data_IF_723000600045
#
_entry.id   IF_723000600045
#
_cell.length_a   1.000
_cell.length_b   1.000
_cell.length_c   1.000
_cell.angle_alpha   90.00
_cell.angle_beta   90.00
_cell.angle_gamma   90.00
#
_symmetry.space_group_name_H-M   'P 1'
#
loop_
_entity.id
_entity.type
_entity.pdbx_description
1 polymer ?
#
# COMPACT_ATOMS: atom_id res chain seq x y z
N UNK A 1 -30.56 11.88 -1.66
CA UNK A 1 -28.77 11.09 -1.51
C UNK A 1 -27.81 10.93 -2.99
N UNK A 2 -28.74 10.30 -3.55
CA UNK A 2 -28.69 9.62 -4.98
C UNK A 2 -28.22 11.53 -5.95
N UNK A 3 -29.67 12.74 -5.50
CA UNK A 3 -29.03 13.61 -5.96
C UNK A 3 -27.95 14.83 -6.04
N UNK A 4 -26.92 14.71 -4.68
CA UNK A 4 -26.18 15.51 -4.20
C UNK A 4 -24.95 14.29 -4.71
N UNK A 5 -24.47 13.43 -4.91
CA UNK A 5 -23.73 12.61 -5.27
C UNK A 5 -23.33 12.71 -6.96
N UNK A 6 -24.73 13.28 -7.80
CA UNK A 6 -24.51 13.67 -9.19
C UNK A 6 -23.98 15.56 -9.06
N UNK A 7 -24.18 15.95 -8.12
CA UNK A 7 -23.56 17.48 -8.31
C UNK A 7 -21.89 17.63 -8.07
N UNK A 8 -20.95 16.39 -7.19
CA UNK A 8 -19.64 16.57 -7.35
C UNK A 8 -18.90 15.05 -7.68
N UNK A 9 -18.66 15.36 -8.84
CA UNK A 9 -17.74 14.21 -9.38
C UNK A 9 -16.29 14.08 -8.27
N UNK A 10 -15.90 14.51 -7.89
CA UNK A 10 -14.59 14.81 -6.94
C UNK A 10 -15.14 13.62 -5.49
N UNK A 11 -15.81 14.08 -4.96
CA UNK A 11 -16.55 13.45 -3.67
C UNK A 11 -16.25 11.34 -4.58
N UNK A 12 -17.11 11.58 -5.19
CA UNK A 12 -16.95 9.88 -5.80
C UNK A 12 -15.63 9.11 -5.62
N UNK A 13 -14.47 9.86 -6.23
CA UNK A 13 -13.52 9.04 -6.46
C UNK A 13 -12.65 9.37 -5.14
N UNK A 14 -12.84 10.61 -4.17
CA UNK A 14 -12.29 10.43 -2.98
C UNK A 14 -13.17 9.34 -1.47
N UNK A 15 -14.24 9.58 -1.82
CA UNK A 15 -15.01 8.69 -0.90
C UNK A 15 -14.60 6.97 -1.08
N UNK A 16 -14.21 6.47 -2.20
CA UNK A 16 -13.47 5.24 -2.00
C UNK A 16 -12.03 4.90 -1.93
N UNK A 17 -11.82 4.28 -1.59
CA UNK A 17 -10.26 4.16 -1.09
C UNK A 17 -9.59 3.59 -2.09
N UNK A 18 -10.31 2.33 -3.24
CA UNK A 18 -9.79 2.01 -4.41
C UNK A 18 -9.41 3.13 -5.53
N UNK A 19 -10.45 3.94 -5.65
CA UNK A 19 -10.91 4.94 -6.63
C UNK A 19 -10.20 5.94 -6.16
N UNK A 20 -9.72 6.08 -5.15
CA UNK A 20 -8.71 7.31 -4.48
C UNK A 20 -7.06 6.66 -4.64
N UNK A 21 -7.16 5.95 -4.54
CA UNK A 21 -5.62 4.84 -4.89
C UNK A 21 -5.21 5.17 -6.59
N UNK A 22 -6.11 4.60 -7.09
CA UNK A 22 -6.20 4.82 -8.62
C UNK A 22 -5.72 6.04 -9.23
N UNK A 23 -6.36 7.72 -8.47
CA UNK A 23 -6.10 8.88 -8.78
C UNK A 23 -4.83 9.25 -8.49
N UNK A 24 -4.63 8.69 -7.12
CA UNK A 24 -2.73 8.73 -6.06
C UNK A 24 -2.14 8.59 -7.44
N UNK A 25 -2.09 7.06 -8.06
CA UNK A 25 -1.33 6.26 -9.02
C UNK A 25 -1.07 7.74 -10.36
N UNK A 26 -2.30 8.00 -10.63
CA UNK A 26 -2.31 8.92 -11.49
C UNK A 26 -1.46 9.88 -11.60
N UNK A 27 -1.88 11.16 -10.27
CA UNK A 27 -0.95 12.20 -10.00
C UNK A 27 0.53 11.53 -9.26
N UNK A 28 1.20 10.37 -9.32
CA UNK A 28 2.64 10.00 -9.14
C UNK A 28 2.76 9.94 -10.43
N UNK A 29 2.44 9.45 -11.35
CA UNK A 29 2.63 9.32 -12.73
C UNK A 29 2.92 10.51 -13.84
N UNK A 30 2.04 12.08 -13.20
CA UNK A 30 2.04 12.91 -13.38
C UNK A 30 3.68 14.00 -13.19
N UNK A 31 3.63 13.29 -11.70
CA UNK A 31 4.46 14.27 -11.16
C UNK A 31 5.86 13.46 -11.47
N UNK A 32 6.16 12.17 -11.77
CA UNK A 32 7.24 11.53 -12.07
C UNK A 32 7.64 10.70 -13.53
N UNK A 33 6.92 11.13 -14.40
CA UNK A 33 6.74 10.28 -15.55
C UNK A 33 7.44 11.66 -16.61
N UNK A 34 8.36 11.20 -17.13
CA UNK A 34 8.69 11.49 -18.26
C UNK A 34 7.37 11.50 -19.78
N UNK A 35 7.82 12.91 -20.19
CA UNK A 35 6.47 13.53 -20.86
C UNK A 35 7.12 13.60 -22.61
N UNK A 36 6.70 13.10 -23.88
CA UNK A 36 7.15 13.34 -25.06
C UNK A 36 7.24 14.88 -25.39
N UNK A 37 7.80 14.94 -26.44
CA UNK A 37 7.90 16.30 -27.23
C UNK A 37 5.96 16.96 -27.62
N UNK A 38 4.95 16.16 -27.22
CA UNK A 38 3.64 16.68 -27.58
C UNK A 38 2.86 16.71 -25.70
N UNK A 39 4.02 16.19 -24.52
CA UNK A 39 2.95 16.33 -23.31
C UNK A 39 2.72 15.16 -22.95
N UNK A 40 2.41 14.11 -24.11
CA UNK A 40 1.73 12.70 -23.75
C UNK A 40 2.76 11.53 -22.62
N UNK A 41 2.31 11.60 -21.72
CA UNK A 41 3.05 10.70 -20.81
C UNK A 41 3.52 9.30 -21.57
N UNK A 42 4.55 8.92 -20.83
CA UNK A 42 4.94 7.40 -20.95
C UNK A 42 3.73 6.42 -20.45
N UNK A 43 4.06 5.34 -21.30
CA UNK A 43 3.17 4.36 -21.41
C UNK A 43 2.90 3.71 -19.79
N UNK A 44 1.72 3.59 -19.25
CA UNK A 44 1.33 2.94 -17.72
C UNK A 44 0.70 1.63 -18.29
N UNK A 45 0.69 0.84 -17.72
CA UNK A 45 -0.13 -0.75 -17.42
C UNK A 45 -1.02 -0.50 -16.44
N UNK A 46 -2.57 -1.32 -17.16
CA UNK A 46 -3.26 -1.44 -16.72
C UNK A 46 -3.59 -2.05 -15.18
N UNK A 47 -2.20 -2.71 -15.23
CA UNK A 47 -1.53 -3.63 -13.70
C UNK A 47 -1.09 -2.35 -12.85
N UNK A 48 -0.49 -1.46 -13.24
CA UNK A 48 -0.35 -0.59 -12.46
C UNK A 48 -1.46 0.04 -11.23
N UNK A 49 -2.65 -0.93 -11.82
CA UNK A 49 -4.06 -0.09 -11.21
C UNK A 49 -4.54 -1.51 -10.89
N UNK A 50 -4.31 -2.64 -10.82
CA UNK A 50 -5.07 -3.89 -10.00
C UNK A 50 -3.68 -4.07 -8.85
N UNK A 51 -4.55 -3.93 -7.70
CA UNK A 51 -4.10 -3.18 -6.90
C UNK A 51 -4.69 -4.58 -5.68
N UNK A 52 -3.72 -5.14 -4.79
CA UNK A 52 -4.52 -6.71 -4.03
C UNK A 52 -4.98 -7.56 -4.68
N UNK A 53 -6.31 -8.42 -4.19
CA UNK A 53 -7.16 -9.09 -4.87
C UNK A 53 -8.38 -8.15 -5.46
N UNK A 54 -8.68 -7.38 -6.43
CA UNK A 54 -9.83 -6.34 -6.49
C UNK A 54 -11.20 -7.65 -6.46
N UNK A 55 -11.31 -8.59 -6.25
CA UNK A 55 -12.23 -9.44 -5.93
C UNK A 55 -12.77 -9.73 -4.57
N UNK A 56 -12.30 -9.19 -3.61
CA UNK A 56 -11.84 -9.39 -2.10
C UNK A 56 -12.19 -7.71 -1.45
N UNK A 57 -12.66 -7.02 -2.51
CA UNK A 57 -12.78 -5.78 -2.28
C UNK A 57 -14.47 -5.61 -1.99
N UNK A 58 -14.69 -5.24 -1.30
CA UNK A 58 -16.96 -5.35 -1.23
C UNK A 58 -17.26 -4.35 -2.01
N UNK A 59 -16.53 -2.92 -2.54
CA UNK A 59 -16.59 -1.99 -3.17
C UNK A 59 -16.79 -2.33 -4.66
N UNK A 60 -15.38 -3.24 -5.41
CA UNK A 60 -15.45 -3.72 -6.90
C UNK A 60 -16.68 -4.86 -6.81
N UNK A 61 -16.69 -5.82 -5.92
CA UNK A 61 -17.78 -6.94 -6.04
C UNK A 61 -19.56 -6.39 -5.84
N UNK A 62 -19.63 -5.77 -5.23
CA UNK A 62 -21.25 -5.11 -5.54
C UNK A 62 -21.32 -4.05 -6.99
N UNK A 63 -20.15 -3.55 -6.98
CA UNK A 63 -20.49 -2.80 -8.79
C UNK A 63 -20.77 -3.80 -9.64
N UNK A 64 -19.75 -4.86 -9.29
CA UNK A 64 -20.50 -5.72 -10.71
C UNK A 64 -21.55 -6.52 -10.46
N UNK A 65 -21.33 -6.45 -9.28
CA UNK A 65 -22.55 -7.83 -9.38
C UNK A 65 -24.19 -6.64 -9.52
N UNK A 66 -24.40 -5.80 -8.99
CA UNK A 66 -25.92 -4.61 -8.85
C UNK A 66 -25.81 -4.34 -10.10
N UNK A 67 -24.84 -3.86 -11.21
CA UNK A 67 -24.88 -3.12 -11.98
C UNK A 67 -24.68 -4.19 -13.42
N UNK A 68 -24.24 -5.15 -13.23
CA UNK A 68 -23.93 -5.81 -14.79
C UNK A 68 -23.30 -5.22 -15.85
N UNK A 69 -22.94 -3.83 -15.43
CA UNK A 69 -21.80 -3.31 -16.43
C UNK A 69 -20.33 -3.35 -16.50
N UNK A 70 -20.01 -4.10 -15.76
CA UNK A 70 -18.44 -4.25 -15.52
C UNK A 70 -18.67 -5.90 -16.03
N UNK A 71 -17.65 -6.57 -16.33
CA UNK A 71 -17.83 -8.21 -16.85
C UNK A 71 -16.71 -9.01 -15.87
N UNK A 72 -15.91 -7.69 -15.33
CA UNK A 72 -14.45 -8.13 -14.39
C UNK A 72 -14.28 -7.62 -13.64
N UNK A 73 -13.46 -7.43 -12.80
CA UNK A 73 -12.77 -6.05 -11.42
C UNK A 73 -12.00 -5.35 -12.57
N UNK A 74 -10.98 -5.88 -13.47
CA UNK A 74 -10.03 -5.44 -14.33
C UNK A 74 -10.88 -4.50 -15.47
N UNK A 75 -11.99 -4.86 -15.90
CA UNK A 75 -12.75 -4.27 -16.65
C UNK A 75 -13.37 -3.21 -15.72
N UNK A 76 -13.82 -3.45 -14.65
CA UNK A 76 -14.48 -2.20 -13.91
C UNK A 76 -13.22 -1.08 -13.59
N UNK A 77 -11.77 -1.23 -13.07
CA UNK A 77 -11.04 -0.52 -13.40
C UNK A 77 -10.59 0.43 -14.50
N UNK A 78 -10.51 -0.52 -15.55
CA UNK A 78 -10.56 0.30 -17.06
C UNK A 78 -11.37 1.23 -17.39
N UNK A 79 -12.31 1.03 -17.40
CA UNK A 79 -13.98 1.52 -17.17
C UNK A 79 -14.08 3.00 -16.25
N UNK A 80 -13.49 2.60 -14.80
CA UNK A 80 -12.98 3.88 -14.15
C UNK A 80 -11.97 4.79 -14.53
N UNK A 81 -10.96 3.82 -14.85
CA UNK A 81 -9.44 4.99 -15.58
C UNK A 81 -10.21 5.90 -16.77
N UNK A 82 -10.98 5.23 -17.51
CA UNK A 82 -11.49 6.04 -18.76
C UNK A 82 -12.68 7.29 -18.12
N UNK A 83 -13.47 6.62 -16.95
CA UNK A 83 -14.40 7.87 -16.44
C UNK A 83 -13.68 9.27 -16.07
N UNK A 84 -12.43 8.57 -15.35
CA UNK A 84 -11.73 10.01 -14.84
C UNK A 84 -11.49 11.21 -16.05
N UNK A 85 -11.52 10.53 -17.34
CA UNK A 85 -10.95 11.84 -18.11
C UNK A 85 -12.77 12.40 -18.52
N UNK A 86 -13.57 12.12 -18.15
CA UNK A 86 -15.05 12.73 -18.30
C UNK A 86 -15.41 13.36 -16.95
N UNK A 87 -14.96 12.68 -15.94
CA UNK A 87 -15.70 13.40 -14.74
C UNK A 87 -14.48 14.17 -13.95
N UNK A 88 -13.58 13.89 -13.51
CA UNK A 88 -12.56 14.80 -13.41
C UNK A 88 -11.23 15.76 -14.14
N UNK A 89 -11.57 15.62 -15.89
CA UNK A 89 -10.71 16.41 -16.42
C UNK A 89 -9.48 16.37 -16.35
N UNK A 90 -8.90 15.15 -15.55
CA UNK A 90 -7.30 15.74 -15.13
C UNK A 90 -6.04 15.02 -16.28
N UNK A 91 -7.04 13.89 -17.42
CA UNK A 91 -6.36 13.60 -18.38
C UNK A 91 -7.16 13.76 -19.61
N UNK A 92 -6.24 13.49 -20.69
CA UNK A 92 -6.99 13.31 -21.70
C UNK A 92 -6.13 11.89 -22.50
N UNK A 93 -7.50 10.90 -22.35
CA UNK A 93 -6.97 9.67 -22.92
C UNK A 93 -6.39 9.77 -24.40
N UNK A 94 -5.10 9.45 -25.12
CA UNK A 94 -4.33 9.26 -25.86
C UNK A 94 -4.87 7.68 -27.24
N UNK A 95 -4.37 6.98 -25.81
CA UNK A 95 -4.28 5.99 -26.70
C UNK A 95 -4.32 4.61 -25.15
N UNK A 96 -5.16 3.52 -25.60
CA UNK A 96 -5.27 2.38 -24.78
C UNK A 96 -4.93 1.37 -25.74
N UNK A 97 -4.00 0.34 -25.21
CA UNK A 97 -3.77 -0.73 -26.12
C UNK A 97 -2.93 -1.96 -25.66
N UNK A 98 -3.14 -2.94 -27.03
CA UNK A 98 -1.99 -3.59 -26.25
C UNK A 98 -0.35 -3.88 -26.84
N UNK A 99 0.28 -4.10 -25.84
CA UNK A 99 1.90 -3.98 -26.59
C UNK A 99 2.71 -5.74 -26.35
N UNK A 100 3.60 -6.09 -27.15
CA UNK A 100 4.61 -7.46 -26.63
C UNK A 100 3.12 -8.52 -27.33
N UNK A 101 2.64 -8.63 -28.25
CA UNK A 101 1.63 -9.84 -28.42
C UNK A 101 2.26 -11.09 -28.56
N UNK A 102 3.07 -11.41 -28.45
CA UNK A 102 3.79 -12.26 -28.56
C UNK A 102 4.20 -13.54 -27.33
N UNK A 103 4.27 -12.21 -26.22
CA UNK A 103 4.61 -12.82 -24.90
C UNK A 103 3.45 -12.68 -23.74
N UNK A 104 2.31 -11.74 -24.83
CA UNK A 104 0.80 -12.47 -24.66
C UNK A 104 -0.24 -13.31 -24.51
N UNK A 105 0.87 -13.75 -26.04
CA UNK A 105 0.61 -15.48 -26.41
C UNK A 105 0.62 -16.08 -25.72
N UNK A 106 1.94 -16.45 -25.14
CA UNK A 106 2.50 -17.35 -24.31
C UNK A 106 2.07 -17.29 -22.74
N UNK A 107 1.48 -16.38 -22.34
CA UNK A 107 1.15 -16.05 -20.67
C UNK A 107 -0.14 -16.79 -21.22
N UNK A 108 -1.03 -16.55 -21.93
CA UNK A 108 -2.26 -16.79 -22.35
C UNK A 108 -2.87 -18.37 -21.92
N UNK A 109 -1.67 -19.34 -23.07
CA UNK A 109 -1.14 -20.83 -23.18
C UNK A 109 -0.68 -20.78 -22.05
N UNK A 110 0.06 -20.59 -20.91
CA UNK A 110 0.60 -20.81 -19.77
C UNK A 110 -0.59 -20.93 -19.26
N UNK A 111 -1.61 -19.94 -18.93
CA UNK A 111 -2.87 -19.82 -18.04
C UNK A 111 -3.70 -20.71 -18.03
N UNK A 112 -4.07 -20.72 -19.25
CA UNK A 112 -4.86 -22.48 -20.20
C UNK A 112 -4.58 -24.08 -19.72
N UNK A 113 -2.96 -23.74 -19.82
CA UNK A 113 -2.87 -24.96 -19.37
C UNK A 113 -2.28 -25.29 -18.18
N UNK A 114 -2.11 -24.59 -17.31
CA UNK A 114 -2.18 -24.86 -15.88
C UNK A 114 -3.33 -24.86 -14.57
N UNK A 115 -4.66 -24.39 -16.14
CA UNK A 115 -5.76 -24.33 -15.23
C UNK A 115 -6.20 -23.54 -14.52
N UNK A 116 -5.76 -22.31 -14.38
CA UNK A 116 -5.54 -21.60 -13.25
C UNK A 116 -6.92 -21.46 -12.61
N UNK A 117 -7.40 -21.46 -11.29
CA UNK A 117 -9.35 -21.52 -11.31
C UNK A 117 -9.21 -20.11 -11.15
N UNK A 118 -8.56 -19.45 -11.59
CA UNK A 118 -9.12 -17.71 -11.34
C UNK A 118 -9.58 -17.55 -12.65
N UNK A 119 -9.87 -18.20 -13.47
CA UNK A 119 -10.93 -17.75 -15.11
C UNK A 119 -11.43 -18.93 -15.87
N UNK A 120 -12.51 -18.49 -16.16
CA UNK A 120 -13.24 -19.64 -17.22
C UNK A 120 -12.65 -20.65 -17.53
N UNK A 121 -12.91 -22.09 -16.30
CA UNK A 121 -11.70 -23.34 -17.46
C UNK A 121 -12.70 -23.26 -18.45
N UNK A 122 -13.50 -23.23 -19.22
CA UNK A 122 -13.72 -23.34 -20.79
C UNK A 122 -12.82 -22.97 -21.78
N UNK A 123 -12.35 -24.12 -22.18
CA UNK A 123 -11.48 -24.04 -23.52
C UNK A 123 -11.75 -22.77 -24.36
N UNK A 124 -12.91 -22.82 -24.58
CA UNK A 124 -13.58 -21.61 -26.08
C UNK A 124 -13.14 -20.24 -25.54
N UNK A 125 -12.92 -19.66 -23.95
CA UNK A 125 -12.51 -18.43 -23.31
C UNK A 125 -11.47 -18.29 -23.65
N UNK A 126 -9.77 -19.23 -23.43
CA UNK A 126 -8.94 -18.96 -23.94
C UNK A 126 -8.91 -19.19 -25.53
N UNK A 127 -9.68 -20.14 -26.29
CA UNK A 127 -9.39 -19.67 -27.52
C UNK A 127 -9.59 -18.36 -28.18
N UNK A 128 -10.98 -18.02 -27.35
CA UNK A 128 -11.50 -16.23 -28.24
C UNK A 128 -10.08 -15.06 -27.98
N UNK A 129 -9.76 -15.68 -26.76
CA UNK A 129 -8.12 -14.95 -26.20
C UNK A 129 -7.37 -15.10 -27.12
N UNK A 130 -6.98 -16.00 -27.84
CA UNK A 130 -5.70 -16.86 -28.21
C UNK A 130 -5.67 -16.17 -29.83
N UNK A 131 -7.20 -15.99 -30.48
CA UNK A 131 -8.17 -15.71 -31.44
C UNK A 131 -7.90 -14.00 -31.84
N UNK A 132 -8.01 -13.32 -30.51
CA UNK A 132 -8.19 -12.09 -30.75
C UNK A 132 -7.05 -11.77 -30.54
N UNK A 133 -5.60 -11.94 -29.63
CA UNK A 133 -4.10 -11.68 -29.76
C UNK A 133 -3.78 -11.69 -31.41
N UNK A 134 -4.47 -12.77 -32.15
CA UNK A 134 -3.84 -13.21 -33.59
C UNK A 134 -4.37 -11.95 -34.17
N UNK A 135 -5.47 -11.79 -34.31
CA UNK A 135 -6.20 -10.97 -35.19
C UNK A 135 -5.23 -9.33 -34.89
N UNK A 136 -4.67 -9.17 -33.43
CA UNK A 136 -3.83 -7.96 -33.33
C UNK A 136 -2.35 -8.05 -33.68
N UNK A 137 -1.79 -9.29 -33.94
CA UNK A 137 -0.65 -9.39 -34.86
C UNK A 137 -0.57 -9.29 -35.78
N UNK A 138 -1.76 -9.38 -36.85
CA UNK A 138 -2.35 -9.24 -38.04
C UNK A 138 -1.72 -8.00 -38.40
N UNK A 139 -2.76 -7.14 -37.43
CA UNK A 139 -3.15 -5.62 -37.87
C UNK A 139 -1.80 -4.92 -37.48
N UNK A 140 -0.87 -5.34 -36.40
CA UNK A 140 0.11 -4.90 -36.23
C UNK A 140 1.29 -5.06 -37.24
N UNK A 141 1.48 -6.18 -37.98
CA UNK A 141 2.14 -6.24 -39.13
C UNK A 141 1.65 -5.87 -40.44
N UNK A 142 0.29 -5.36 -40.99
CA UNK A 142 -0.31 -4.70 -41.83
C UNK A 142 0.04 -2.90 -41.66
N UNK A 143 -0.14 -2.58 -40.60
CA UNK A 143 0.40 -1.08 -40.21
C UNK A 143 1.84 -0.75 -40.07
N UNK A 144 2.80 -1.98 -39.65
CA UNK A 144 4.18 -2.13 -40.02
C UNK A 144 4.52 -1.95 -41.53
N UNK A 145 4.18 -2.52 -41.92
CA UNK A 145 4.49 -2.82 -43.79
C UNK A 145 4.03 -1.33 -44.44
N UNK A 146 2.76 -1.19 -43.68
CA UNK A 146 2.49 0.75 -44.95
C UNK A 146 2.81 1.64 -44.34
N UNK A 147 3.84 1.75 -42.82
CA UNK A 147 4.94 2.56 -42.52
C UNK A 147 6.10 2.49 -43.49
N UNK A 148 6.77 0.88 -43.47
CA UNK A 148 7.75 1.01 -44.58
C UNK A 148 7.29 1.43 -45.62
N UNK A 149 6.21 1.13 -46.62
CA UNK A 149 5.67 1.80 -48.01
C UNK A 149 5.94 2.94 -48.22
N UNK A 150 5.70 3.62 -47.05
CA UNK A 150 5.15 4.95 -46.74
C UNK A 150 6.55 6.19 -47.19
N UNK A 151 7.80 5.10 -46.46
CA UNK A 151 9.43 6.03 -45.94
C UNK A 151 8.87 6.51 -44.85
N UNK A 152 7.12 6.32 -43.39
CA UNK A 152 7.41 6.98 -42.41
C UNK A 152 7.83 6.58 -40.95
N UNK A 153 8.74 5.36 -41.76
CA UNK A 153 9.40 4.51 -40.32
C UNK A 153 10.01 5.03 -39.61
N UNK A 154 9.74 5.29 -38.71
CA UNK A 154 10.59 5.57 -37.11
C UNK A 154 10.20 4.66 -35.86
N UNK A 155 11.32 4.61 -35.61
CA UNK A 155 11.26 3.60 -33.91
C UNK A 155 9.97 3.86 -33.16
N UNK A 156 10.00 4.86 -33.03
CA UNK A 156 8.56 5.07 -32.28
C UNK A 156 7.41 5.30 -33.27
N UNK A 157 6.76 5.40 -34.08
CA UNK A 157 5.75 5.13 -35.02
C UNK A 157 5.29 3.21 -35.09
N UNK A 158 6.92 2.50 -35.41
CA UNK A 158 6.91 1.46 -34.69
C UNK A 158 6.26 1.10 -33.58
N UNK A 159 6.54 1.62 -32.37
CA UNK A 159 6.13 1.73 -31.02
C UNK A 159 4.50 1.97 -31.03
N UNK A 160 4.46 3.12 -31.40
CA UNK A 160 2.98 3.40 -31.21
C UNK A 160 1.72 2.23 -31.16
N UNK A 161 1.09 2.23 -30.66
CA UNK A 161 0.11 0.92 -30.36
C UNK A 161 -0.89 0.64 -31.00
N UNK A 162 -1.56 0.04 -31.85
CA UNK A 162 -2.74 -0.84 -32.38
C UNK A 162 -4.00 -0.11 -32.11
N UNK A 163 -4.71 0.50 -30.88
CA UNK A 163 -5.85 1.03 -31.10
C UNK A 163 -5.96 2.19 -31.16
N UNK A 164 -6.91 3.07 -31.14
CA UNK A 164 -7.55 4.54 -31.53
C UNK A 164 -8.35 4.15 -31.00
N UNK A 165 -9.36 5.38 -29.81
CA UNK A 165 -10.65 5.48 -29.14
C UNK A 165 -11.72 4.41 -29.56
N UNK A 166 -12.49 4.07 -30.43
CA UNK A 166 -13.61 4.07 -30.89
C UNK A 166 -13.66 2.43 -31.05
N UNK A 167 -13.44 1.61 -30.58
CA UNK A 167 -12.65 0.56 -30.50
C UNK A 167 -12.65 -0.37 -29.61
N UNK A 168 -11.97 -0.02 -28.98
CA UNK A 168 -10.88 -0.98 -27.92
C UNK A 168 -11.67 -1.53 -27.08
N UNK A 169 -13.06 -1.73 -26.90
CA UNK A 169 -13.64 -1.87 -25.85
C UNK A 169 -13.75 -3.93 -26.63
N UNK A 170 -14.27 -4.04 -27.79
CA UNK A 170 -14.16 -5.14 -28.35
C UNK A 170 -12.98 -6.08 -28.13
N UNK A 171 -12.15 -5.28 -28.32
CA UNK A 171 -10.64 -6.04 -28.37
C UNK A 171 -10.16 -6.21 -27.08
N UNK A 172 -9.79 -5.01 -26.17
CA UNK A 172 -9.80 -5.16 -24.95
C UNK A 172 -9.90 -6.27 -24.03
N UNK A 173 -11.59 -5.96 -24.04
CA UNK A 173 -12.23 -6.88 -22.67
C UNK A 173 -12.14 -8.48 -22.71
N UNK A 174 -11.57 -9.31 -23.73
CA UNK A 174 -11.29 -10.36 -23.44
C UNK A 174 -9.80 -10.45 -23.20
N UNK A 175 -9.09 -9.58 -22.82
CA UNK A 175 -7.56 -9.50 -22.94
C UNK A 175 -7.03 -9.21 -21.23
N UNK A 176 -8.29 -8.30 -21.14
CA UNK A 176 -7.52 -7.79 -19.40
C UNK A 176 -7.64 -8.32 -18.06
N UNK A 177 -8.11 -9.60 -18.96
CA UNK A 177 -8.41 -10.91 -17.28
C UNK A 177 -7.25 -11.12 -16.97
N UNK A 178 -6.39 -11.72 -18.29
CA UNK A 178 -5.77 -12.49 -18.26
C UNK A 178 -4.19 -11.63 -18.67
N UNK A 179 -4.26 -10.97 -19.06
CA UNK A 179 -2.90 -10.16 -19.76
C UNK A 179 -3.14 -8.72 -19.20
N UNK A 180 -3.44 -8.11 -17.88
CA UNK A 180 -3.50 -7.15 -17.75
C UNK A 180 -2.20 -5.72 -17.82
N UNK A 181 -1.32 -6.29 -17.98
CA UNK A 181 0.05 -6.06 -17.43
C UNK A 181 0.53 -5.49 -19.20
N UNK A 182 -0.32 -6.30 -19.88
CA UNK A 182 0.08 -6.13 -21.20
C UNK A 182 -0.74 -5.08 -21.86
N UNK A 183 -1.59 -4.82 -20.71
CA UNK A 183 -2.50 -3.28 -21.45
C UNK A 183 -1.91 -2.38 -20.77
N UNK A 184 -1.65 -1.67 -21.69
CA UNK A 184 -1.00 0.06 -21.59
C UNK A 184 -1.96 1.03 -22.00
N UNK A 185 -1.64 2.34 -21.37
CA UNK A 185 -2.45 3.63 -21.58
C UNK A 185 -1.53 4.60 -21.75
N UNK A 186 -1.94 5.86 -22.39
CA UNK A 186 -1.07 6.92 -22.92
C UNK A 186 -1.91 7.86 -22.56
N UNK A 187 -1.98 9.10 -21.25
CA UNK A 187 -2.69 10.14 -21.68
C UNK A 187 -1.89 11.75 -21.59
N UNK A 188 -2.04 12.60 -21.93
CA UNK A 188 -2.28 13.93 -21.80
C UNK A 188 -2.48 14.45 -20.66
N UNK A 189 -1.78 14.84 -19.64
CA UNK A 189 -2.50 15.84 -18.39
C UNK A 189 -2.94 16.92 -18.46
N UNK A 190 -3.83 17.36 -17.65
CA UNK A 190 -4.93 18.54 -17.98
C UNK A 190 -3.61 19.79 -16.46
N UNK A 191 -2.96 19.73 -16.65
CA UNK A 191 -1.90 20.58 -14.96
C UNK A 191 -3.29 21.43 -14.63
N UNK A 192 -3.70 22.48 -14.90
CA UNK A 192 -4.96 23.40 -13.72
C UNK A 192 -5.68 22.02 -13.53
N UNK A 193 -5.78 21.33 -14.04
CA UNK A 193 -7.25 20.59 -13.36
C UNK A 193 -6.70 19.52 -12.27
N UNK A 194 -5.40 19.12 -12.59
CA UNK A 194 -4.52 18.28 -11.57
C UNK A 194 -4.35 18.77 -10.31
N UNK A 195 -3.58 20.51 -10.82
CA UNK A 195 -3.31 21.00 -9.46
C UNK A 195 -4.79 21.44 -8.70
N UNK A 196 -5.90 21.48 -9.29
CA UNK A 196 -7.43 21.69 -8.63
C UNK A 196 -7.47 20.72 -7.89
N UNK A 197 -7.69 19.49 -8.36
CA UNK A 197 -7.74 17.78 -7.75
C UNK A 197 -7.13 18.15 -6.42
N UNK A 198 -5.57 17.90 -6.44
CA UNK A 198 -4.96 18.01 -5.05
C UNK A 198 -5.29 19.09 -4.54
N UNK A 199 -5.63 20.11 -4.75
CA UNK A 199 -6.35 21.50 -3.35
C UNK A 199 -7.73 20.33 -3.37
N UNK A 200 -8.46 19.80 -3.94
CA UNK A 200 -9.54 19.25 -3.37
C UNK A 200 -9.25 18.22 -2.70
N UNK A 201 -8.95 16.64 -3.24
CA UNK A 201 -8.20 16.20 -2.27
C UNK A 201 -7.72 16.62 -0.89
N UNK A 202 -6.95 17.29 -0.14
CA UNK A 202 -6.36 17.91 0.35
C UNK A 202 -7.68 18.32 1.79
N UNK A 203 -8.49 19.38 0.70
CA UNK A 203 -9.78 19.84 1.52
C UNK A 203 -10.50 18.35 2.56
N UNK A 204 -10.72 17.46 1.12
CA UNK A 204 -12.06 16.54 1.60
C UNK A 204 -10.77 15.57 2.94
N UNK A 205 -9.62 15.37 2.73
CA UNK A 205 -8.70 14.44 3.52
C UNK A 205 -8.92 15.38 4.93
N UNK A 206 -8.54 16.77 5.09
CA UNK A 206 -8.78 17.44 6.12
C UNK A 206 -10.86 17.22 6.86
N UNK A 207 -11.72 17.09 5.77
CA UNK A 207 -12.80 16.82 6.34
C UNK A 207 -13.12 15.83 6.76
N UNK A 208 -12.42 14.37 6.47
CA UNK A 208 -12.31 13.11 6.76
C UNK A 208 -11.93 13.20 7.65
N UNK A 209 -10.46 13.46 8.23
CA UNK A 209 -9.78 13.89 9.48
C UNK A 209 -10.46 14.62 10.58
N UNK A 210 -11.19 15.20 10.30
CA UNK A 210 -11.88 16.22 11.17
C UNK A 210 -13.42 15.72 11.64
N UNK A 211 -13.65 14.27 11.00
CA UNK A 211 -15.03 13.38 11.28
C UNK A 211 -16.19 14.56 10.70
N UNK A 212 -16.06 15.31 9.45
CA UNK A 212 -16.79 16.06 9.04
C UNK A 212 -17.67 15.61 8.01
N UNK A 213 -17.07 14.17 7.62
CA UNK A 213 -17.64 12.83 6.55
C UNK A 213 -17.97 11.81 7.48
N UNK A 214 -18.45 11.85 8.73
CA UNK A 214 -18.53 10.66 9.65
C UNK A 214 -19.68 9.92 9.44
N UNK A 215 -20.95 10.72 9.27
CA UNK A 215 -22.55 10.51 8.81
C UNK A 215 -22.36 9.92 7.85
N UNK A 216 -21.31 10.95 6.69
CA UNK A 216 -21.36 10.10 5.04
C UNK A 216 -21.39 8.64 4.98
N UNK A 217 -22.72 8.08 4.54
CA UNK A 217 -22.35 6.53 4.29
C UNK A 217 -21.06 6.36 3.13
N UNK A 218 -19.95 5.47 3.18
CA UNK A 218 -19.32 5.29 1.90
C UNK A 218 -20.08 4.44 0.86
N UNK A 219 -19.66 4.82 -0.38
CA UNK A 219 -20.20 3.99 -1.29
C UNK A 219 -20.44 2.63 -1.32
N UNK A 220 -19.70 2.47 -0.41
CA UNK A 220 -19.31 0.25 -0.29
C UNK A 220 -19.87 -0.13 0.69
N UNK A 221 -19.95 0.81 1.91
CA UNK A 221 -20.38 0.51 3.00
C UNK A 221 -21.62 0.40 3.69
N UNK A 222 -22.08 -0.71 4.11
CA UNK A 222 -23.64 -0.66 4.44
C UNK A 222 -23.92 -0.13 6.19
N UNK A 223 -22.72 0.44 6.41
CA UNK A 223 -22.93 0.95 7.59
C UNK A 223 -22.20 2.60 7.95
N UNK A 224 -22.60 2.93 8.66
CA UNK A 224 -21.98 4.76 9.07
C UNK A 224 -20.14 4.85 9.17
N UNK A 225 -19.91 5.29 8.38
CA UNK A 225 -17.92 5.53 8.50
C UNK A 225 -17.59 5.79 10.21
N UNK A 226 -16.71 5.11 10.78
CA UNK A 226 -15.90 4.73 11.84
C UNK A 226 -14.99 6.70 11.71
N UNK A 227 -15.37 7.07 13.18
CA UNK A 227 -14.69 8.29 13.64
C UNK A 227 -13.12 8.55 13.21
N UNK A 228 -12.42 8.97 12.59
CA UNK A 228 -11.28 9.16 12.38
C UNK A 228 -9.97 8.35 13.04
N UNK A 229 -10.60 9.52 14.59
CA UNK A 229 -9.59 8.97 15.74
C UNK A 229 -9.80 7.11 15.82
N UNK A 230 -11.25 6.99 15.65
CA UNK A 230 -11.07 4.79 15.84
C UNK A 230 -10.32 4.15 14.70
N UNK A 231 -10.65 4.77 13.83
CA UNK A 231 -9.88 4.47 12.56
C UNK A 231 -8.37 4.61 12.47
N UNK A 232 -7.45 5.24 13.32
CA UNK A 232 -6.52 5.66 12.93
C UNK A 232 -5.75 4.59 14.62
N UNK A 233 -6.86 4.03 15.33
CA UNK A 233 -6.31 3.48 16.46
C UNK A 233 -6.34 1.39 15.69
N UNK A 234 -7.37 1.50 14.96
CA UNK A 234 -7.42 0.13 14.34
C UNK A 234 -6.03 0.15 13.60
N UNK A 235 -6.00 1.50 12.54
CA UNK A 235 -5.08 1.03 11.77
C UNK A 235 -3.66 1.04 12.27
N UNK A 236 -3.37 1.52 13.71
CA UNK A 236 -2.10 1.56 14.17
C UNK A 236 -1.83 -0.03 14.98
N UNK A 237 -2.85 -0.79 15.61
CA UNK A 237 -3.31 -2.19 15.43
C UNK A 237 -2.96 -3.36 14.94
N UNK A 238 -3.08 -2.85 13.60
CA UNK A 238 -2.92 -3.35 12.28
C UNK A 238 -1.63 -3.52 12.11
N UNK A 239 -0.89 -2.15 11.86
CA UNK A 239 0.70 -1.73 11.78
C UNK A 239 1.73 -2.49 12.49
N UNK A 240 0.98 -2.65 14.14
CA UNK A 240 1.74 -3.49 15.17
C UNK A 240 2.15 -4.89 14.64
N UNK A 241 1.43 -5.54 13.70
CA UNK A 241 1.28 -6.97 13.36
C UNK A 241 2.41 -7.19 12.15
N UNK A 242 2.83 -6.01 11.51
CA UNK A 242 3.66 -5.75 10.38
C UNK A 242 5.36 -5.85 10.96
N UNK A 243 6.08 -6.71 10.63
CA UNK A 243 7.16 -6.19 10.54
C UNK A 243 7.88 -5.01 10.54
N UNK A 244 8.62 -4.03 11.63
CA UNK A 244 9.09 -2.65 11.37
C UNK A 244 10.84 -2.46 11.18
N UNK A 245 11.23 -2.50 10.06
CA UNK A 245 12.73 -2.61 9.35
C UNK A 245 13.16 -1.30 8.87
N UNK A 246 14.05 -0.59 10.51
CA UNK A 246 14.14 1.07 11.04
C UNK A 246 13.01 1.73 11.28
N UNK A 247 12.95 2.46 10.11
CA UNK A 247 11.80 3.27 10.42
C UNK A 247 10.77 3.06 9.29
N UNK A 248 10.69 1.94 8.67
CA UNK A 248 9.79 1.55 7.25
C UNK A 248 9.14 0.25 7.82
N UNK A 249 7.57 0.08 7.20
CA UNK A 249 7.13 -0.77 7.35
C UNK A 249 6.05 -1.34 5.58
N UNK A 250 6.41 -2.19 5.07
CA UNK A 250 6.12 -2.66 4.03
C UNK A 250 4.81 -2.88 4.33
N UNK A 251 3.68 -2.17 3.65
CA UNK A 251 2.14 -2.51 3.98
C UNK A 251 1.41 -3.39 2.50
N UNK A 252 0.92 -4.49 3.48
CA UNK A 252 0.69 -5.06 1.70
C UNK A 252 -1.36 -4.74 1.13
N UNK A 253 -1.44 -4.88 0.15
CA UNK A 253 -2.12 -4.38 -0.67
C UNK A 253 -3.61 -5.34 0.15
N UNK A 254 -3.48 -6.48 0.58
CA UNK A 254 -4.18 -7.33 1.27
C UNK A 254 -5.03 -6.51 2.51
N UNK A 255 -4.65 -5.33 2.81
CA UNK A 255 -4.55 -4.05 3.89
C UNK A 255 -6.09 -3.57 3.27
N UNK A 256 -6.55 -2.86 2.06
CA UNK A 256 -7.75 -2.50 1.69
C UNK A 256 -8.70 -3.41 1.49
N UNK A 257 -8.66 -4.54 2.38
CA UNK A 257 -10.10 -5.63 2.32
C UNK A 257 -10.55 -5.56 4.08
N UNK A 258 -9.54 -4.26 4.79
CA UNK A 258 -9.55 -4.30 5.80
C UNK A 258 -10.90 -3.00 5.92
N UNK A 259 -12.14 -3.86 7.30
CA UNK A 259 -13.37 -3.01 7.42
C UNK A 259 -13.28 -1.73 8.11
N UNK A 260 -12.26 -1.76 9.26
CA UNK A 260 -12.35 -1.30 10.37
C UNK A 260 -11.39 0.11 10.31
N UNK A 261 -11.21 0.09 8.99
CA UNK A 261 -10.42 1.90 8.45
C UNK A 261 -9.48 1.80 7.26
N UNK A 262 -10.16 3.24 6.59
CA UNK A 262 -9.76 3.29 4.89
C UNK A 262 -8.45 3.88 5.09
N UNK A 263 -7.53 2.79 4.78
CA UNK A 263 -6.18 2.28 4.20
C UNK A 263 -5.15 3.85 3.50
N UNK A 264 -6.18 3.73 2.66
CA UNK A 264 -5.03 4.81 1.40
C UNK A 264 -6.02 6.31 1.98
N UNK A 265 -6.85 6.29 2.54
CA UNK A 265 -7.17 8.03 2.94
C UNK A 265 -6.02 8.48 4.29
N UNK A 266 -6.32 7.32 5.15
CA UNK A 266 -5.10 7.70 6.03
C UNK A 266 -3.96 7.80 5.67
N UNK A 267 -3.27 6.88 4.37
CA UNK A 267 -2.18 7.04 4.30
C UNK A 267 -1.83 8.27 3.66
N UNK A 268 -2.68 8.74 2.88
CA UNK A 268 -2.96 9.85 1.97
C UNK A 268 -2.34 10.72 3.16
N UNK A 269 -3.75 11.23 4.31
CA UNK A 269 -3.25 11.93 4.94
C UNK A 269 -2.17 12.54 5.58
N UNK A 270 -1.67 11.56 6.24
CA UNK A 270 -0.52 11.15 7.10
C UNK A 270 0.59 11.65 6.11
N UNK A 271 0.92 11.23 4.83
CA UNK A 271 2.09 12.27 4.29
C UNK A 271 1.50 13.53 3.66
N UNK A 272 0.62 14.17 3.58
CA UNK A 272 -0.34 15.29 3.56
C UNK A 272 0.63 16.40 4.53
N UNK A 273 0.61 15.59 5.95
CA UNK A 273 0.92 16.26 7.26
C UNK A 273 2.65 15.70 7.39
N UNK A 274 3.18 15.40 6.30
CA UNK A 274 4.59 14.94 6.51
C UNK A 274 5.09 13.88 7.96
N UNK A 275 3.94 13.11 8.31
CA UNK A 275 4.43 12.11 9.07
C UNK A 275 4.99 10.57 8.64
N UNK A 276 4.54 10.32 7.12
CA UNK A 276 5.19 9.04 6.35
C UNK A 276 5.59 9.82 5.13
N UNK A 277 6.54 9.05 4.78
CA UNK A 277 6.91 9.19 3.27
C UNK A 277 6.57 7.48 2.51
N UNK A 278 5.77 7.65 1.71
CA UNK A 278 5.32 6.44 0.64
C UNK A 278 6.64 6.47 -0.29
N UNK A 279 6.94 5.84 -0.88
CA UNK A 279 7.82 5.64 -2.18
C UNK A 279 7.42 5.30 -2.95
N UNK A 280 6.40 4.63 -3.30
CA UNK A 280 5.65 4.47 -5.08
C UNK A 280 4.27 3.94 -4.36
N UNK A 281 3.48 4.47 -4.78
CA UNK A 281 1.78 4.09 -4.88
C UNK A 281 1.80 3.11 -5.90
N UNK A 282 2.37 3.15 -7.20
CA UNK A 282 1.71 2.41 -7.83
C UNK A 282 2.59 0.67 -7.96
N UNK A 283 3.07 0.62 -6.85
CA UNK A 283 4.45 -0.77 -6.71
C UNK A 283 3.37 -2.20 -6.99
N UNK A 284 3.87 -3.44 -6.98
CA UNK A 284 3.55 -4.24 -6.84
C UNK A 284 2.83 -5.10 -5.95
N UNK A 285 3.54 -5.36 -4.71
CA UNK A 285 2.86 -6.07 -4.17
C UNK A 285 2.20 -5.04 -2.40
N UNK A 286 2.61 -4.42 -2.39
CA UNK A 286 2.84 -3.24 -0.92
C UNK A 286 3.58 -2.30 -0.89
N UNK A 287 3.13 -1.17 -0.28
CA UNK A 287 3.87 0.13 -0.21
C UNK A 287 4.52 0.02 0.96
N UNK A 288 5.88 0.70 0.50
CA UNK A 288 7.09 1.03 1.62
C UNK A 288 6.57 2.11 2.22
N UNK A 289 6.42 2.55 3.41
CA UNK A 289 6.14 3.30 4.11
C UNK A 289 7.14 3.68 4.68
N UNK A 290 8.07 4.80 4.84
CA UNK A 290 8.77 5.58 5.77
C UNK A 290 8.17 6.46 6.98
N UNK A 291 7.99 5.76 8.06
CA UNK A 291 7.44 6.75 8.88
C UNK A 291 8.70 7.60 9.89
N UNK A 292 8.66 9.21 9.39
CA UNK A 292 9.25 10.17 9.69
C UNK A 292 9.39 10.54 11.44
N UNK A 293 8.66 9.74 12.42
CA UNK A 293 8.70 9.90 13.90
C UNK A 293 8.48 8.32 13.92
N UNK A 294 9.94 8.28 15.13
CA UNK A 294 9.62 6.75 16.02
C UNK A 294 9.91 7.73 17.24
N UNK A 295 9.25 6.58 18.21
CA UNK A 295 8.25 5.46 18.26
C UNK A 295 7.17 5.86 17.30
N UNK A 296 6.41 4.98 16.70
CA UNK A 296 5.25 4.63 16.06
C UNK A 296 4.18 4.54 16.80
N UNK A 297 3.45 5.99 17.72
CA UNK A 297 2.38 6.12 18.49
C UNK A 297 1.30 5.77 17.77
N UNK A 298 -0.18 6.04 18.34
CA UNK A 298 -1.67 7.13 17.85
C UNK A 298 -1.59 8.67 17.98
N UNK A 299 -0.85 9.21 19.07
CA UNK A 299 -0.78 10.47 18.76
C UNK A 299 0.61 11.13 18.27
N UNK A 300 1.78 10.05 17.20
CA UNK A 300 2.62 10.29 16.62
C UNK A 300 1.83 10.51 15.00
N UNK A 301 0.55 9.36 15.18
CA UNK A 301 0.01 9.93 14.15
C UNK A 301 -0.61 10.41 13.77
N UNK A 302 -1.59 11.35 15.22
CA UNK A 302 -2.75 12.06 15.28
C UNK A 302 -2.41 13.25 15.47
N UNK A 303 -1.42 13.81 15.94
CA UNK A 303 -1.10 15.12 16.44
C UNK A 303 -0.20 15.96 15.41
N UNK A 304 -0.61 17.36 14.81
CA UNK A 304 -0.64 18.09 14.41
C UNK A 304 0.79 18.86 14.67
N UNK A 305 1.52 18.15 15.54
CA UNK A 305 3.15 19.13 15.99
C UNK A 305 3.83 19.29 14.83
N UNK A 306 4.03 20.87 14.08
CA UNK A 306 5.48 20.94 13.99
C UNK A 306 6.41 20.83 15.31
N UNK A 307 7.19 19.90 14.76
CA UNK A 307 8.12 18.81 16.06
C UNK A 307 8.57 20.53 16.84
N UNK A 308 7.80 20.38 18.04
CA UNK A 308 8.73 20.78 19.25
C UNK A 308 9.73 19.85 19.29
N UNK A 309 10.58 20.20 19.44
CA UNK A 309 11.96 18.95 19.40
C UNK A 309 11.26 18.88 21.41
N UNK A 310 10.70 17.86 22.07
CA UNK A 310 10.81 17.64 22.72
C UNK A 310 11.88 17.77 24.13
N UNK A 311 12.19 18.33 24.64
CA UNK A 311 13.51 18.34 25.76
C UNK A 311 13.22 17.57 26.64
N UNK A 312 14.38 16.55 26.06
CA UNK A 312 14.65 15.43 26.63
C UNK A 312 14.40 15.58 28.51
N UNK A 313 13.30 14.72 28.92
CA UNK A 313 13.28 14.70 30.57
C UNK A 313 14.49 13.58 30.09
N UNK A 314 15.22 13.37 31.06
CA UNK A 314 16.10 12.06 31.15
C UNK A 314 14.73 11.01 31.14
N UNK A 315 14.50 9.89 30.51
CA UNK A 315 13.75 9.13 30.96
C UNK A 315 14.83 8.06 31.56
N UNK A 316 14.52 7.38 33.00
CA UNK A 316 15.66 6.90 33.49
C UNK A 316 14.60 5.46 33.72
N UNK A 317 15.53 4.30 33.69
CA UNK A 317 14.56 3.31 34.06
C UNK A 317 15.66 2.63 35.68
N UNK A 318 14.60 1.90 36.36
CA UNK A 318 15.29 1.36 37.80
C UNK A 318 14.77 -0.05 37.54
N UNK A 319 15.20 -1.09 37.86
CA UNK A 319 14.90 -2.40 38.53
C UNK A 319 15.43 -2.86 39.44
N UNK A 320 14.26 -3.08 40.31
CA UNK A 320 14.36 -3.66 41.56
C UNK A 320 13.33 -4.65 42.68
N UNK A 321 13.64 -5.69 43.49
CA UNK A 321 12.45 -6.63 43.55
C UNK A 321 11.66 -7.58 42.61
N UNK A 322 12.05 -7.39 41.52
CA UNK A 322 12.00 -8.00 40.26
C UNK A 322 10.86 -7.06 39.64
N UNK A 323 10.61 -5.74 39.60
CA UNK A 323 10.05 -4.81 39.29
C UNK A 323 10.50 -3.89 38.39
N UNK A 324 10.16 -4.00 36.86
CA UNK A 324 10.57 -2.85 36.39
C UNK A 324 9.98 -0.96 36.30
N UNK A 325 10.61 -0.10 36.90
CA UNK A 325 10.11 0.90 37.42
C UNK A 325 10.86 2.25 36.00
N UNK A 326 9.70 2.41 34.88
CA UNK A 326 9.90 2.86 33.37
C UNK A 326 8.87 3.58 33.15
N UNK A 327 8.90 4.86 32.80
CA UNK A 327 8.15 6.21 32.04
C UNK A 327 7.24 5.82 33.17
N UNK A 328 7.28 6.18 34.58
CA UNK A 328 6.30 6.43 35.59
C UNK A 328 5.31 5.27 35.92
N UNK A 329 5.44 4.20 35.11
CA UNK A 329 4.85 2.75 35.42
C UNK A 329 5.57 1.78 35.69
N UNK A 330 5.14 0.69 36.21
CA UNK A 330 5.66 -0.53 37.09
C UNK A 330 5.22 -1.90 36.13
N UNK A 331 6.26 -2.27 35.89
CA UNK A 331 6.13 -3.96 35.30
C UNK A 331 6.60 -4.68 36.35
N UNK A 332 6.06 -5.74 36.84
CA UNK A 332 6.20 -6.75 37.72
C UNK A 332 6.61 -8.54 36.62
N UNK A 333 8.04 -8.53 37.02
CA UNK A 333 8.41 -9.88 36.40
C UNK A 333 8.56 -11.39 37.42
N UNK A 334 7.51 -10.97 38.43
CA UNK A 334 7.83 -11.88 39.71
C UNK A 334 7.44 -13.70 39.19
N UNK A 335 6.22 -13.30 38.56
CA UNK A 335 6.36 -14.91 37.46
C UNK A 335 6.59 -15.28 36.59
N UNK A 336 7.34 -14.49 35.92
CA UNK A 336 8.46 -14.59 34.50
C UNK A 336 9.76 -14.41 34.82
N UNK A 337 10.31 -15.60 35.21
CA UNK A 337 11.61 -16.28 36.35
C UNK A 337 12.43 -15.74 35.10
N UNK A 338 12.42 -16.25 33.99
CA UNK A 338 13.92 -15.59 32.51
C UNK A 338 13.90 -14.81 32.32
N UNK A 339 12.74 -13.85 32.18
CA UNK A 339 12.54 -12.20 31.69
C UNK A 339 13.22 -11.55 33.23
N UNK A 340 13.30 -11.52 34.44
CA UNK A 340 13.84 -11.48 35.47
C UNK A 340 14.75 -11.36 35.76
N UNK A 341 15.83 -12.49 35.51
CA UNK A 341 17.02 -13.08 35.50
C UNK A 341 17.56 -11.93 34.13
N UNK A 342 17.27 -12.00 33.31
CA UNK A 342 17.98 -11.12 32.39
C UNK A 342 18.00 -9.41 32.74
N UNK A 343 16.55 -9.51 33.29
CA UNK A 343 16.68 -7.64 34.00
C UNK A 343 18.04 -7.33 34.86
N UNK A 344 17.55 -8.87 35.86
CA UNK A 344 18.60 -8.39 36.81
C UNK A 344 19.94 -8.67 36.09
N UNK A 345 20.39 -9.38 35.26
CA UNK A 345 22.00 -9.57 34.44
C UNK A 345 21.95 -7.73 34.08
N UNK A 346 20.92 -7.26 33.21
CA UNK A 346 21.94 -6.49 32.52
C UNK A 346 21.58 -4.96 33.18
N UNK A 347 20.73 -5.09 34.22
CA UNK A 347 20.94 -4.07 35.30
C UNK A 347 22.09 -3.73 36.33
N UNK A 348 23.03 -5.19 35.92
CA UNK A 348 24.14 -4.97 36.97
C UNK A 348 25.22 -4.14 36.05
N UNK A 349 25.30 -4.05 35.25
CA UNK A 349 25.83 -3.06 33.94
C UNK A 349 24.94 -2.62 33.26
N UNK A 350 23.90 -1.31 33.25
CA UNK A 350 23.20 -0.86 32.58
C UNK A 350 23.60 -0.29 31.42
N UNK A 351 24.69 0.41 31.59
CA UNK A 351 25.38 0.65 30.36
C UNK A 351 26.29 -0.52 28.81
N UNK A 352 26.32 -1.55 30.05
CA UNK A 352 27.00 -2.50 29.07
C UNK A 352 26.34 -3.13 28.09
N UNK A 353 26.88 -3.48 27.39
CA UNK A 353 26.92 -4.47 25.99
C UNK A 353 26.96 -5.90 26.38
N UNK A 354 26.34 -6.40 26.69
CA UNK A 354 26.16 -8.02 27.29
C UNK A 354 26.40 -9.05 26.25
N UNK A 355 27.37 -9.67 25.78
CA UNK A 355 27.45 -10.46 25.36
C UNK A 355 26.26 -12.16 25.67
N UNK A 356 26.09 -12.93 24.95
CA UNK A 356 24.69 -13.87 25.18
C UNK A 356 25.60 -14.87 26.34
N UNK A 357 26.95 -15.02 26.22
CA UNK A 357 27.85 -15.97 26.90
C UNK A 357 28.33 -15.12 28.20
N UNK A 358 28.08 -13.77 28.21
CA UNK A 358 28.45 -13.39 29.97
C UNK A 358 27.15 -13.51 30.75
N UNK A 359 25.73 -13.05 30.16
CA UNK A 359 24.82 -13.35 31.07
C UNK A 359 24.46 -14.83 31.09
N UNK A 360 24.87 -15.72 30.45
CA UNK A 360 25.10 -17.20 31.02
C UNK A 360 26.02 -17.89 32.24
N UNK A 361 26.92 -16.84 31.80
CA UNK A 361 27.94 -17.51 33.00
C UNK A 361 27.20 -16.53 34.52
N UNK A 362 26.81 -15.67 34.70
CA UNK A 362 25.80 -14.79 35.85
C UNK A 362 24.60 -15.50 35.92
N UNK A 363 24.34 -16.27 35.31
CA UNK A 363 23.39 -17.49 35.51
C UNK A 363 23.64 -18.96 36.01
N UNK A 364 24.92 -19.04 35.83
CA UNK A 364 25.89 -20.20 36.40
C UNK A 364 24.98 -21.73 36.02
N UNK A 365 24.24 -21.45 34.32
CA UNK A 365 23.95 -22.69 34.17
C UNK A 365 24.95 -23.37 32.76
N UNK A 366 25.10 -24.42 32.99
CA UNK A 366 26.28 -25.25 31.94
C UNK A 366 25.50 -26.32 30.54
N UNK A 367 24.40 -25.96 30.46
CA UNK A 367 23.32 -26.43 29.27
C UNK A 367 23.47 -26.35 28.24
N UNK A 368 24.78 -26.50 27.20
CA UNK A 368 25.07 -26.23 25.87
C UNK A 368 23.84 -26.08 25.03
N UNK A 369 22.54 -26.73 24.51
CA UNK A 369 21.97 -26.67 23.80
C UNK A 369 20.46 -26.16 23.50
N UNK A 370 19.68 -25.71 24.68
CA UNK A 370 18.83 -24.95 24.59
C UNK A 370 18.64 -23.48 24.77
N UNK A 371 19.94 -23.40 23.94
CA UNK A 371 21.12 -21.94 24.40
C UNK A 371 20.23 -20.34 23.87
N UNK A 372 20.06 -20.06 22.45
CA UNK A 372 20.03 -18.96 21.90
C UNK A 372 18.15 -18.53 21.71
N UNK A 373 17.33 -19.71 21.63
CA UNK A 373 15.90 -19.34 22.02
C UNK A 373 15.44 -18.40 23.52
N UNK A 374 15.99 -18.88 24.24
CA UNK A 374 15.08 -18.21 25.75
C UNK A 374 16.04 -16.51 26.16
N UNK A 375 16.95 -16.55 25.31
CA UNK A 375 17.16 -15.00 25.51
C UNK A 375 16.44 -14.02 24.77
N UNK A 376 16.15 -14.47 22.85
CA UNK A 376 15.18 -14.10 22.86
C UNK A 376 14.03 -13.73 22.62
N UNK A 377 13.19 -14.65 22.77
CA UNK A 377 11.86 -14.80 23.26
C UNK A 377 11.87 -13.72 25.09
N UNK A 378 12.69 -14.30 25.63
CA UNK A 378 12.63 -13.25 27.41
C UNK A 378 12.91 -11.71 26.70
N UNK A 379 13.75 -11.08 26.07
CA UNK A 379 14.01 -9.88 25.36
C UNK A 379 12.37 -9.48 24.29
N UNK A 380 11.86 -10.49 23.71
CA UNK A 380 10.67 -9.70 23.34
C UNK A 380 9.66 -9.92 23.70
N UNK A 381 9.64 -10.65 24.52
CA UNK A 381 8.37 -10.96 25.60
C UNK A 381 8.33 -9.12 26.43
N UNK A 382 9.60 -9.25 27.05
CA UNK A 382 10.17 -7.88 28.06
C UNK A 382 9.50 -6.35 26.64
N UNK A 383 10.01 -6.42 25.90
CA UNK A 383 10.06 -5.38 25.04
C UNK A 383 7.88 -5.02 24.37
N UNK A 384 7.63 -6.82 24.62
CA UNK A 384 6.17 -6.40 24.24
C UNK A 384 5.36 -6.41 25.25
N UNK A 385 5.72 -5.93 26.16
CA UNK A 385 5.11 -5.96 27.72
C UNK A 385 5.29 -4.34 27.77
N UNK A 386 6.51 -3.59 27.85
CA UNK A 386 7.17 -2.71 27.66
C UNK A 386 6.27 -1.92 26.81
N UNK A 387 6.24 -2.21 25.83
CA UNK A 387 5.51 -1.45 24.12
C UNK A 387 3.74 -1.68 24.15
N UNK A 388 3.10 -2.18 25.60
CA UNK A 388 1.66 -2.60 25.44
C UNK A 388 1.49 -1.10 26.78
N UNK A 389 2.02 -0.71 27.14
CA UNK A 389 2.06 0.29 27.74
C UNK A 389 2.84 1.66 28.01
N UNK A 390 3.76 1.39 27.68
CA UNK A 390 4.31 2.85 26.88
C UNK A 390 4.59 3.43 25.57
N UNK A 391 4.39 2.15 24.83
CA UNK A 391 4.43 2.44 22.99
C UNK A 391 5.72 2.26 23.10
N UNK A 392 6.98 1.85 24.07
CA UNK A 392 8.25 2.33 23.63
C UNK A 392 8.59 0.61 23.18
N UNK A 393 8.80 0.09 21.76
CA UNK A 393 9.37 -1.36 21.38
C UNK A 393 10.76 -1.89 21.46
N UNK A 394 11.93 -0.47 21.49
CA UNK A 394 12.85 -0.75 21.24
C UNK A 394 13.89 -0.53 23.20
N UNK A 395 13.04 -1.04 23.87
CA UNK A 395 13.73 -0.84 25.87
C UNK A 395 14.73 -1.72 25.54
N UNK A 396 14.59 -3.13 25.00
CA UNK A 396 15.83 -3.57 25.08
C UNK A 396 16.52 -3.87 23.35
N UNK A 397 17.38 -3.45 23.36
CA UNK A 397 18.32 -4.13 21.90
C UNK A 397 19.19 -5.19 22.26
N UNK A 398 18.17 -6.22 20.88
CA UNK A 398 18.82 -7.71 20.78
C UNK A 398 19.27 -8.11 19.76
N UNK A 399 20.62 -8.65 19.68
CA UNK A 399 20.99 -9.01 18.46
C UNK A 399 21.62 -10.51 18.46
N UNK A 400 22.17 -10.91 17.42
CA UNK A 400 22.67 -12.32 17.20
C UNK A 400 23.68 -13.14 18.74
N UNK A 401 24.44 -11.98 19.35
CA UNK A 401 25.52 -12.36 20.09
C UNK A 401 25.08 -11.78 21.14
N UNK A 402 24.45 -10.54 21.16
CA UNK A 402 24.52 -9.52 22.31
C UNK A 402 23.35 -8.85 22.59
N UNK A 403 22.75 -8.62 23.92
CA UNK A 403 21.54 -7.81 24.05
C UNK A 403 22.04 -6.57 25.38
N UNK A 404 21.52 -5.73 25.26
CA UNK A 404 21.66 -4.20 26.17
C UNK A 404 19.62 -3.69 26.60
N UNK A 405 20.16 -2.97 27.28
CA UNK A 405 18.82 -2.01 27.89
C UNK A 405 19.40 -0.65 26.63
N UNK A 406 18.47 -0.27 26.02
CA UNK A 406 18.86 0.45 25.18
C UNK A 406 18.98 2.13 25.58
N UNK A 407 20.59 2.52 25.39
CA UNK A 407 21.16 3.47 26.39
C UNK A 407 20.64 4.68 26.47
N UNK A 408 19.24 4.86 25.44
CA UNK A 408 18.28 6.48 25.50
C UNK A 408 17.75 5.97 27.26
N UNK A 409 17.27 4.82 27.77
CA UNK A 409 16.37 4.68 28.91
C UNK A 409 17.65 4.45 30.54
N UNK A 410 18.57 4.67 30.28
CA UNK A 410 19.90 4.03 31.38
C UNK A 410 20.28 6.07 31.98
N UNK A 411 20.24 6.24 33.16
CA UNK A 411 20.07 7.04 33.50
C UNK A 411 21.87 7.41 34.04
#
# INVERSE_FOLDING_TARGET
>A
MLEDELENPHLYYFNSDYLLLMLLILLEKYHTGERDGFGVSSEFVLNDFVKGNPLNLEEITDEIDDTNDYSSPNNYILSHLIRIEGDLNIIKLRQIGAFKLGVMLEKVVECAIKNDKMFPTEAGYYCAVIDEIMKLQIIEKERNENLFKNKEYSMEKLREPIFFNDNYSKHITLLIDIVPEYIYLRATFIDIEVEAIEKKMRSFLNDFANDLLKDYQADYALTSRLYFAKQIENFYIYLNTLPLIGNTINIPFSVLENKDFEAVKILKFLELNKKIRINKWDDEAFWKVDFLNTPITIESLISNSKATKQSKAKIGSKFKDGTLYFQDKQFNFDKKQIQKDLLNTLFKKPKYNWSNDEIWEDWGEQDFQKKTLKFYTASDEINKMIALETSIRDFLIKGTKQTRINPKYVS
#
